data_IF_506251824137
#
_entry.id   IF_506251824137
#
_cell.length_a   1.000
_cell.length_b   1.000
_cell.length_c   1.000
_cell.angle_alpha   90.00
_cell.angle_beta   90.00
_cell.angle_gamma   90.00
#
_symmetry.space_group_name_H-M   'P 1'
#
loop_
_entity.id
_entity.type
_entity.pdbx_description
1 polymer ?
#
# COMPACT_ATOMS: atom_id res chain seq x y z
N UNK A 1 -5.55 6.38 -6.68
CA UNK A 1 -4.66 6.24 -5.68
C UNK A 1 -3.79 6.84 -5.81
N UNK A 2 -2.79 7.09 -4.79
CA UNK A 2 -2.07 8.12 -5.13
C UNK A 2 -0.62 7.26 -4.41
N UNK A 3 0.98 7.44 -4.93
CA UNK A 3 1.94 6.78 -4.81
C UNK A 3 2.41 6.74 -3.13
N UNK A 4 3.30 6.52 -3.02
CA UNK A 4 4.51 6.61 -1.51
C UNK A 4 4.94 7.35 -1.53
N UNK A 5 4.68 8.61 -0.31
CA UNK A 5 5.69 9.79 0.18
C UNK A 5 5.47 10.71 -1.35
N UNK A 6 4.77 10.92 -1.43
CA UNK A 6 3.73 11.41 -2.33
C UNK A 6 4.22 13.35 -3.04
N UNK A 7 4.45 14.08 -1.30
CA UNK A 7 4.19 15.25 -0.93
C UNK A 7 5.62 15.86 -1.10
N UNK A 8 6.91 14.71 -0.89
CA UNK A 8 8.33 15.24 -0.66
C UNK A 8 9.71 13.69 -1.17
N UNK A 9 10.29 14.76 -1.31
CA UNK A 9 11.23 13.52 -1.64
C UNK A 9 11.53 12.71 -0.77
N UNK A 10 12.09 11.14 -1.38
CA UNK A 10 12.09 10.20 -0.97
C UNK A 10 13.54 10.04 -0.06
N UNK A 11 13.65 10.14 0.99
CA UNK A 11 14.95 10.44 1.38
C UNK A 11 14.97 10.39 2.91
N UNK A 12 16.20 10.00 3.92
CA UNK A 12 16.08 9.81 5.38
C UNK A 12 16.13 11.50 6.06
N UNK A 13 17.10 12.46 4.82
CA UNK A 13 17.03 13.90 5.53
C UNK A 13 16.07 14.84 5.03
N UNK A 14 14.72 14.16 4.47
CA UNK A 14 13.88 15.00 3.91
C UNK A 14 12.56 14.50 4.95
N UNK A 15 12.81 13.47 5.13
CA UNK A 15 11.09 13.13 5.69
C UNK A 15 10.96 13.96 7.53
N UNK A 16 12.06 14.08 8.47
CA UNK A 16 11.86 15.20 9.07
C UNK A 16 11.70 16.37 8.43
N UNK A 17 11.87 17.14 7.96
CA UNK A 17 11.44 18.36 7.23
C UNK A 17 9.92 18.49 6.81
N UNK A 18 9.21 17.44 5.87
CA UNK A 18 7.98 17.60 5.43
C UNK A 18 7.13 16.91 5.91
N UNK A 19 7.47 16.18 7.30
CA UNK A 19 6.69 15.56 8.33
C UNK A 19 5.35 16.20 8.56
N UNK A 20 4.20 15.84 8.31
CA UNK A 20 3.30 16.62 8.75
C UNK A 20 2.68 15.18 10.02
N UNK A 21 1.74 16.63 11.18
CA UNK A 21 0.60 16.04 11.84
C UNK A 21 -0.52 15.71 11.87
N UNK A 22 -0.83 14.56 11.43
CA UNK A 22 -1.75 13.64 10.51
C UNK A 22 -3.08 14.14 11.75
N UNK A 23 -2.55 13.67 13.29
CA UNK A 23 -3.64 13.68 13.82
C UNK A 23 -4.22 15.52 14.80
N UNK A 24 -3.11 16.47 14.74
CA UNK A 24 -3.54 17.62 14.84
C UNK A 24 -4.35 18.08 13.70
N UNK A 25 -4.22 18.08 12.15
CA UNK A 25 -5.04 18.54 11.40
C UNK A 25 -4.64 19.74 10.66
N UNK A 26 -5.16 20.33 9.78
CA UNK A 26 -5.55 21.68 9.21
C UNK A 26 -4.09 22.16 8.51
N UNK A 27 -3.63 23.30 9.45
CA UNK A 27 -2.53 23.36 8.50
C UNK A 27 -1.08 22.83 9.68
N UNK A 28 -1.22 22.26 10.62
CA UNK A 28 -0.24 21.04 11.11
C UNK A 28 -0.11 19.62 9.82
N UNK A 29 -1.50 19.53 8.70
CA UNK A 29 -1.37 18.19 7.49
C UNK A 29 -1.94 18.69 6.57
N UNK A 30 -1.57 19.76 5.78
CA UNK A 30 -2.05 20.14 4.52
C UNK A 30 -2.26 19.50 3.92
N UNK A 31 -1.60 18.31 3.07
CA UNK A 31 -1.51 17.26 2.55
C UNK A 31 -2.77 16.44 2.33
N UNK A 32 -3.14 15.98 4.03
CA UNK A 32 -4.83 15.18 4.20
C UNK A 32 -5.32 16.14 4.09
N UNK A 33 -5.70 17.44 4.74
CA UNK A 33 -6.90 18.75 4.53
C UNK A 33 -6.99 18.72 3.28
N UNK A 34 -6.05 18.66 2.24
CA UNK A 34 -5.95 18.19 0.46
C UNK A 34 -7.07 17.24 0.30
N UNK A 35 -6.48 16.40 0.78
CA UNK A 35 -7.31 15.31 0.37
C UNK A 35 -8.43 14.71 0.57
N UNK A 36 -8.71 15.19 2.34
CA UNK A 36 -10.23 15.21 2.58
C UNK A 36 -11.05 16.40 1.57
N UNK A 37 -10.65 17.46 1.23
CA UNK A 37 -11.17 17.92 0.37
C UNK A 37 -11.47 17.77 -1.14
N UNK A 38 -10.57 17.48 -1.59
CA UNK A 38 -10.81 16.93 -3.04
C UNK A 38 -11.88 15.59 -2.73
N UNK A 39 -11.96 14.65 -1.75
CA UNK A 39 -12.50 13.59 -1.51
C UNK A 39 -14.05 14.01 -1.36
N UNK A 40 -13.94 14.38 -0.26
CA UNK A 40 -15.58 15.57 -0.75
C UNK A 40 -16.04 16.33 -1.54
N UNK A 41 -15.47 16.68 -2.38
CA UNK A 41 -15.64 17.80 -3.44
C UNK A 41 -16.35 16.80 -4.95
N UNK A 42 -15.34 15.51 -5.17
CA UNK A 42 -15.00 14.86 -6.38
C UNK A 42 -16.40 14.09 -5.51
N UNK A 43 -16.48 13.47 -4.67
CA UNK A 43 -17.63 12.08 -4.25
C UNK A 43 -16.52 11.13 -4.56
N UNK A 44 -15.30 10.89 -3.90
CA UNK A 44 -14.77 9.74 -4.33
C UNK A 44 -14.28 9.31 -2.91
N UNK A 45 -13.71 8.47 -3.17
CA UNK A 45 -12.74 7.22 -2.18
C UNK A 45 -11.49 7.70 -2.76
N UNK A 46 -10.68 8.03 -1.63
CA UNK A 46 -9.01 8.08 -2.40
C UNK A 46 -7.97 7.69 -0.92
N UNK A 47 -7.59 6.55 -1.74
CA UNK A 47 -6.36 5.91 -1.05
C UNK A 47 -4.91 7.12 -1.24
N UNK A 48 -4.94 7.74 -0.04
CA UNK A 48 -4.06 8.84 -0.26
C UNK A 48 -2.54 8.62 -0.47
N UNK A 49 -1.71 7.55 -0.79
CA UNK A 49 -0.59 7.25 -1.07
C UNK A 49 -0.01 7.25 0.27
N UNK A 50 1.22 7.97 0.88
CA UNK A 50 1.79 8.17 1.68
C UNK A 50 2.25 9.10 1.50
N UNK A 51 2.89 9.57 3.43
CA UNK A 51 3.43 10.63 3.53
C UNK A 51 4.51 11.02 4.20
N UNK A 52 5.31 11.29 4.98
CA UNK A 52 6.13 11.94 6.43
C UNK A 52 5.06 11.96 7.05
N UNK A 53 4.55 11.14 8.62
CA UNK A 53 3.74 11.39 9.38
C UNK A 53 4.78 11.95 10.96
N UNK A 54 4.38 13.03 11.59
CA UNK A 54 4.93 13.38 12.78
C UNK A 54 3.99 12.93 13.74
N UNK A 55 4.65 11.74 14.86
CA UNK A 55 3.72 11.81 16.07
C UNK A 55 4.24 11.56 17.22
N UNK A 56 4.11 12.62 18.08
CA UNK A 56 4.93 13.50 18.84
C UNK A 56 6.76 13.18 18.71
N UNK A 57 7.89 12.38 19.04
CA UNK A 57 8.89 12.43 18.46
C UNK A 57 9.46 11.57 17.54
N UNK A 58 8.30 10.69 16.63
CA UNK A 58 8.28 9.51 15.80
C UNK A 58 8.21 10.30 14.63
N UNK A 59 8.44 9.48 14.04
CA UNK A 59 8.20 9.70 12.32
C UNK A 59 7.76 8.72 11.41
N UNK A 60 6.68 8.40 10.94
CA UNK A 60 6.26 7.50 10.11
C UNK A 60 6.02 7.33 8.51
N UNK A 61 6.09 6.46 7.98
CA UNK A 61 5.45 6.53 6.42
C UNK A 61 4.13 6.17 6.36
N UNK A 62 3.07 6.68 6.25
CA UNK A 62 1.55 7.05 6.61
C UNK A 62 0.77 6.88 5.27
N UNK A 63 -0.20 6.33 5.06
CA UNK A 63 -1.14 5.92 3.99
C UNK A 63 -2.07 5.98 4.62
N UNK A 64 -2.91 7.90 4.19
CA UNK A 64 -4.33 7.99 4.44
C UNK A 64 -5.14 7.29 3.78
N UNK A 65 -7.08 6.66 3.93
CA UNK A 65 -7.43 6.36 3.33
C UNK A 65 -8.72 7.44 3.38
N UNK A 66 -9.37 7.84 2.67
CA UNK A 66 -10.96 8.83 2.75
C UNK A 66 -11.98 8.54 1.97
N UNK A 67 -12.99 8.69 2.58
CA UNK A 67 -14.45 8.53 2.45
C UNK A 67 -14.73 9.22 1.28
N UNK A 68 -16.00 9.46 0.56
CA UNK A 68 -16.87 9.94 -0.28
C UNK A 68 -17.02 12.03 0.27
N UNK A 69 -17.38 11.90 1.84
CA UNK A 69 -17.87 12.87 2.44
C UNK A 69 -16.32 13.37 2.98
N UNK A 70 -15.19 13.15 2.41
CA UNK A 70 -13.87 13.58 3.04
C UNK A 70 -13.36 13.12 4.64
N UNK A 71 -13.93 12.06 4.85
CA UNK A 71 -13.74 11.62 6.57
C UNK A 71 -12.29 10.66 6.27
N UNK A 72 -11.51 11.02 6.97
CA UNK A 72 -10.46 9.58 7.56
C UNK A 72 -11.38 8.63 8.03
N UNK A 73 -10.48 7.38 7.40
CA UNK A 73 -11.65 6.04 7.62
C UNK A 73 -10.66 5.14 7.93
N UNK A 74 -8.97 5.60 7.71
CA UNK A 74 -8.04 4.77 8.14
C UNK A 74 -7.05 5.17 7.84
N UNK A 75 -5.70 4.95 8.65
CA UNK A 75 -4.53 5.66 8.52
C UNK A 75 -3.45 4.59 8.80
N UNK A 76 -2.48 4.08 8.17
CA UNK A 76 -2.34 2.78 7.99
C UNK A 76 -0.12 3.33 7.95
N UNK A 77 0.56 2.83 8.93
CA UNK A 77 2.08 3.18 9.02
C UNK A 77 2.38 2.01 8.54
N UNK A 78 3.22 2.03 7.96
CA UNK A 78 4.32 1.59 7.05
C UNK A 78 5.09 0.36 7.99
N UNK A 79 4.62 -0.96 8.31
CA UNK A 79 4.64 -2.17 9.05
C UNK A 79 6.18 -2.80 8.60
N UNK A 80 6.65 -2.70 7.62
CA UNK A 80 7.99 -3.21 6.92
C UNK A 80 9.00 -2.22 6.42
N UNK A 81 9.83 -1.49 7.60
CA UNK A 81 10.68 -0.20 6.99
C UNK A 81 11.96 -1.31 5.76
N UNK A 82 12.14 -0.38 5.02
CA UNK A 82 13.41 -0.40 3.68
C UNK A 82 14.02 -0.57 4.42
N UNK A 83 15.14 -1.63 4.63
CA UNK A 83 16.41 -1.43 4.99
C UNK A 83 16.88 -2.57 4.30
N UNK A 84 17.77 -1.99 3.09
CA UNK A 84 18.33 -3.01 2.16
C UNK A 84 19.71 -2.51 1.89
N UNK A 85 20.31 -3.43 1.75
CA UNK A 85 22.09 -3.21 1.10
C UNK A 85 22.11 -4.48 0.45
N UNK A 86 22.40 -3.56 -0.60
CA UNK A 86 22.56 -4.05 -2.28
C UNK A 86 24.30 -3.66 -2.70
N UNK A 87 24.86 -4.62 -2.57
CA UNK A 87 26.64 -4.11 -2.41
C UNK A 87 26.46 -3.64 -3.87
N UNK A 88 27.06 -2.53 -4.43
CA UNK A 88 27.32 -1.66 -5.02
C UNK A 88 25.85 -1.49 -6.15
N UNK A 89 24.91 -1.37 -5.70
CA UNK A 89 23.58 -0.70 -6.61
C UNK A 89 22.52 -0.23 -5.55
N UNK A 90 22.40 -0.65 -4.27
CA UNK A 90 21.63 0.38 -3.74
C UNK A 90 21.58 0.23 -2.25
N UNK A 91 22.08 0.89 -1.13
CA UNK A 91 21.60 0.97 0.17
C UNK A 91 20.84 2.10 0.92
N UNK A 92 19.65 1.44 1.33
CA UNK A 92 18.93 2.51 2.32
C UNK A 92 18.82 1.43 3.14
N UNK A 93 18.29 2.66 4.29
CA UNK A 93 17.93 2.32 6.09
C UNK A 93 16.84 3.27 6.39
N UNK A 94 15.92 2.87 6.07
CA UNK A 94 14.62 3.81 6.39
C UNK A 94 14.17 4.29 7.81
N UNK A 95 14.76 2.93 8.54
CA UNK A 95 15.04 2.34 9.71
C UNK A 95 15.51 3.98 10.61
N UNK A 96 16.58 4.34 10.27
CA UNK A 96 17.30 5.29 10.71
C UNK A 96 16.33 6.45 11.08
N UNK A 97 15.27 6.65 10.34
CA UNK A 97 14.22 8.09 10.33
C UNK A 97 13.27 7.65 10.65
N UNK A 98 12.62 6.17 10.27
CA UNK A 98 10.93 6.42 10.39
C UNK A 98 10.85 5.06 11.84
N UNK A 99 10.17 5.39 12.07
CA UNK A 99 9.32 4.17 12.75
C UNK A 99 8.36 3.07 11.97
N UNK A 100 8.30 2.02 12.39
CA UNK A 100 7.36 1.00 11.85
C UNK A 100 6.10 1.07 12.33
N UNK A 101 4.93 0.89 11.54
CA UNK A 101 3.74 1.01 12.36
C UNK A 101 3.56 -0.59 12.57
N UNK A 102 2.57 -0.51 13.74
CA UNK A 102 2.34 -1.84 14.61
C UNK A 102 1.12 -2.53 14.78
N UNK A 103 0.46 -2.26 13.17
CA UNK A 103 -1.29 -2.72 12.99
C UNK A 103 -1.06 -3.04 11.38
N UNK A 104 -1.67 -4.07 10.95
CA UNK A 104 -2.29 -4.51 9.42
C UNK A 104 -3.53 -3.17 9.47
N UNK A 105 -3.60 -3.08 8.49
CA UNK A 105 -5.03 -1.67 8.46
C UNK A 105 -5.54 -2.61 7.46
N UNK A 106 -7.29 -2.61 7.87
CA UNK A 106 -8.05 -3.09 6.73
C UNK A 106 -9.57 -1.85 6.50
N UNK A 107 -9.87 -1.35 5.86
CA UNK A 107 -10.73 -0.72 6.13
C UNK A 107 -12.20 -0.75 4.85
N UNK A 108 -13.31 -0.96 5.84
CA UNK A 108 -14.23 -0.91 4.79
C UNK A 108 -15.11 0.52 4.12
N UNK A 109 -14.94 0.69 3.11
CA UNK A 109 -15.52 1.87 1.89
C UNK A 109 -16.74 1.56 1.40
N UNK A 110 -17.27 2.42 0.67
CA UNK A 110 -17.89 2.47 -0.54
C UNK A 110 -17.44 1.48 -1.69
N UNK A 111 -16.07 1.85 -2.39
CA UNK A 111 -15.99 1.00 -3.65
C UNK A 111 -15.32 -0.22 -2.95
N UNK A 112 -15.71 -1.06 -1.61
CA UNK A 112 -15.48 -2.34 -1.05
C UNK A 112 -14.46 -1.93 0.07
N UNK A 113 -13.97 -3.81 0.91
CA UNK A 113 -13.10 -4.02 1.79
C UNK A 113 -11.69 -3.76 1.41
N UNK A 114 -11.18 -3.09 1.62
CA UNK A 114 -9.21 -2.58 1.48
C UNK A 114 -8.67 -3.11 2.29
N UNK A 115 -7.64 -4.15 1.94
CA UNK A 115 -6.36 -3.99 2.41
C UNK A 115 -4.88 -3.20 2.68
N UNK A 116 -4.39 -2.34 3.28
CA UNK A 116 -3.18 -1.22 2.92
C UNK A 116 -1.97 -1.67 3.40
N UNK A 117 -0.80 -1.82 2.36
CA UNK A 117 0.36 -2.20 2.41
C UNK A 117 0.82 -0.79 1.87
N UNK A 118 2.80 -0.49 2.30
CA UNK A 118 2.91 0.40 1.93
C UNK A 118 4.28 -0.04 1.57
N UNK A 119 4.65 0.12 -0.04
CA UNK A 119 5.67 -0.46 -0.53
C UNK A 119 6.77 -2.33 -0.38
N UNK A 120 7.46 -2.10 0.73
CA UNK A 120 8.44 -3.07 1.14
C UNK A 120 7.17 -4.12 1.93
N UNK A 121 6.19 -3.78 1.93
CA UNK A 121 4.98 -4.47 2.37
C UNK A 121 4.53 -5.65 1.73
N UNK A 122 4.97 -5.50 0.49
CA UNK A 122 4.30 -6.22 -0.77
C UNK A 122 5.18 -7.36 -0.84
N UNK A 123 6.27 -7.58 -0.04
CA UNK A 123 7.28 -8.40 -0.32
C UNK A 123 6.85 -9.65 1.53
N UNK A 124 6.03 -8.84 2.24
CA UNK A 124 5.98 -10.01 3.14
C UNK A 124 4.40 -10.65 3.14
N UNK A 125 4.38 -12.16 2.37
CA UNK A 125 3.11 -12.63 2.18
C UNK A 125 1.68 -12.93 3.18
N UNK A 126 2.45 -12.79 4.45
CA UNK A 126 2.06 -13.09 5.65
C UNK A 126 0.62 -11.93 5.67
N UNK A 127 1.82 -10.87 5.69
CA UNK A 127 0.40 -9.42 5.57
C UNK A 127 -1.05 -9.27 4.38
N UNK A 128 -1.05 -10.09 3.03
CA UNK A 128 -1.57 -10.43 2.80
C UNK A 128 -2.85 -11.27 2.47
N UNK A 129 -1.96 -12.82 3.03
CA UNK A 129 -2.85 -14.02 3.67
C UNK A 129 -3.93 -13.13 5.18
N UNK A 130 -3.10 -12.43 5.91
CA UNK A 130 -4.08 -11.90 6.82
C UNK A 130 -5.33 -11.13 5.91
N UNK A 131 -5.05 -9.96 5.38
CA UNK A 131 -5.94 -9.49 5.03
C UNK A 131 -6.95 -10.07 3.72
N UNK A 132 -6.39 -10.68 3.08
CA UNK A 132 -7.31 -12.32 2.15
C UNK A 132 -8.44 -12.44 3.70
N UNK A 133 -7.89 -13.02 4.39
CA UNK A 133 -8.29 -13.96 5.38
C UNK A 133 -9.68 -12.95 6.29
N UNK A 134 -9.40 -11.95 6.43
CA UNK A 134 -10.06 -10.27 6.63
C UNK A 134 -11.41 -10.24 5.59
N UNK A 135 -11.01 -10.50 4.91
CA UNK A 135 -12.09 -10.28 3.46
C UNK A 135 -12.10 -8.94 2.73
N UNK A 136 -10.66 -8.55 2.65
CA UNK A 136 -10.53 -7.83 1.53
C UNK A 136 -10.56 -7.92 0.10
N UNK A 137 -11.18 -7.20 -0.47
CA UNK A 137 -11.49 -7.74 -1.94
C UNK A 137 -10.44 -7.10 -2.66
N UNK A 138 -9.66 -6.04 -2.28
CA UNK A 138 -8.01 -5.29 -2.82
C UNK A 138 -6.94 -5.28 -2.29
N UNK A 139 -6.29 -5.34 -2.59
CA UNK A 139 -4.57 -4.86 -1.58
C UNK A 139 -4.33 -3.53 -2.59
N UNK A 140 -4.26 -2.29 -1.67
CA UNK A 140 -3.35 -1.29 -2.51
C UNK A 140 -1.90 -1.39 -1.90
N UNK A 141 -1.05 -0.49 -2.55
CA UNK A 141 0.66 -0.83 -2.12
C UNK A 141 0.88 0.15 -2.91
N UNK A 142 0.70 1.20 -2.16
CA UNK A 142 1.44 2.80 -3.18
C UNK A 142 2.90 2.29 -2.62
N UNK A 143 4.04 2.76 -3.51
CA UNK A 143 4.82 2.48 -3.18
C UNK A 143 6.32 2.57 -4.55
N UNK A 144 7.43 3.22 -4.24
CA UNK A 144 8.80 3.43 -5.13
C UNK A 144 9.45 2.32 -5.15
N UNK A 145 9.44 0.93 -6.20
CA UNK A 145 10.42 0.73 -6.00
C UNK A 145 11.74 1.05 -6.85
N UNK A 146 12.82 0.47 -6.68
CA UNK A 146 14.08 1.18 -7.76
C UNK A 146 14.81 0.83 -8.84
N UNK A 147 15.27 0.86 -9.53
CA UNK A 147 15.59 0.56 -10.69
C UNK A 147 16.15 -0.93 -10.60
N UNK A 148 16.77 -1.35 -9.23
CA UNK A 148 17.31 -2.44 -9.17
C UNK A 148 16.30 -3.68 -8.69
N UNK A 149 15.52 -3.29 -8.00
CA UNK A 149 14.46 -4.10 -7.78
C UNK A 149 13.28 -4.24 -8.30
N UNK A 150 13.03 -3.04 -9.02
CA UNK A 150 11.72 -3.13 -10.08
C UNK A 150 11.71 -4.21 -10.93
N UNK A 151 12.68 -4.21 -11.72
CA UNK A 151 12.97 -5.01 -13.28
C UNK A 151 12.33 -6.44 -12.76
N UNK A 152 12.66 -6.73 -11.50
CA UNK A 152 13.14 -8.12 -11.20
C UNK A 152 11.47 -8.50 -10.15
N UNK A 153 10.79 -7.35 -9.66
CA UNK A 153 9.93 -7.91 -8.28
C UNK A 153 8.53 -7.35 -8.67
N UNK A 154 8.77 -6.39 -9.68
CA UNK A 154 7.63 -5.23 -9.08
C UNK A 154 6.39 -6.15 -9.65
N UNK A 155 6.28 -6.65 -10.86
CA UNK A 155 5.27 -7.26 -11.50
C UNK A 155 5.07 -8.53 -10.54
N UNK A 156 6.32 -9.56 -10.53
CA UNK A 156 6.20 -10.59 -10.06
C UNK A 156 5.60 -11.07 -8.40
N UNK A 157 5.37 -9.47 -7.57
CA UNK A 157 5.58 -9.90 -6.24
C UNK A 157 4.06 -9.07 -6.08
N UNK A 158 3.30 -8.28 -7.18
CA UNK A 158 1.84 -7.94 -7.49
C UNK A 158 0.54 -9.14 -7.72
N UNK A 159 1.51 -10.03 -8.97
CA UNK A 159 0.97 -10.61 -9.34
C UNK A 159 0.67 -11.92 -8.63
N UNK A 160 1.91 -12.30 -7.53
CA UNK A 160 2.37 -13.12 -6.85
C UNK A 160 0.83 -13.52 -5.31
N UNK A 161 0.76 -11.82 -4.92
CA UNK A 161 -0.50 -11.45 -3.76
C UNK A 161 -1.31 -11.43 -4.70
N UNK A 162 -1.57 -11.01 -5.65
CA UNK A 162 -3.13 -11.52 -6.30
C UNK A 162 -3.79 -12.86 -6.40
N UNK A 163 -2.58 -13.52 -7.22
CA UNK A 163 -3.33 -15.11 -7.36
C UNK A 163 -3.55 -15.95 -6.56
N UNK A 164 -2.09 -15.53 -5.28
CA UNK A 164 -2.20 -16.65 -3.84
C UNK A 164 -3.57 -16.68 -3.06
N UNK A 165 -3.94 -14.98 -3.06
CA UNK A 165 -4.92 -14.84 -1.83
C UNK A 165 -6.09 -14.04 -2.89
N UNK A 166 -6.18 -14.56 -4.25
CA UNK A 166 -7.92 -14.40 -4.89
C UNK A 166 -8.25 -13.21 -4.70
N UNK A 167 -7.79 -12.17 -4.22
CA UNK A 167 -8.00 -10.44 -4.80
C UNK A 167 -7.46 -10.19 -5.66
N UNK A 168 -7.68 -8.45 -6.00
CA UNK A 168 -7.38 -7.62 -6.86
C UNK A 168 -5.90 -7.01 -6.15
N UNK A 169 -5.17 -6.37 -6.62
CA UNK A 169 -3.64 -5.99 -5.94
C UNK A 169 -3.70 -4.68 -7.10
N UNK A 170 -3.81 -3.68 -6.10
CA UNK A 170 -3.04 -2.36 -7.07
C UNK A 170 -2.10 -1.54 -6.67
N UNK A 171 -1.41 -1.54 -7.10
CA UNK A 171 0.46 -0.37 -6.53
C UNK A 171 0.11 0.89 -7.47
N UNK A 172 0.97 1.82 -6.76
CA UNK A 172 0.43 3.30 -7.49
C UNK A 172 2.07 3.83 -6.91
N UNK A 173 2.72 4.20 -8.28
CA UNK A 173 4.25 4.68 -8.13
C UNK A 173 4.49 5.94 -8.58
N UNK A 174 5.59 6.78 -8.13
CA UNK A 174 5.76 8.25 -8.37
C UNK A 174 6.55 7.83 -9.97
N UNK A 175 6.13 9.05 -10.86
CA UNK A 175 7.27 8.85 -11.97
C UNK A 175 8.52 8.30 -11.56
N UNK A 176 9.39 8.34 -12.97
CA UNK A 176 10.65 8.18 -12.87
C UNK A 176 11.69 9.44 -12.88
N UNK A 177 12.02 9.99 -12.14
CA UNK A 177 12.82 11.12 -12.06
C UNK A 177 14.59 10.75 -11.66
N UNK A 178 15.15 10.53 -12.84
CA UNK A 178 16.48 10.25 -12.84
C UNK A 178 17.40 11.60 -11.77
N UNK A 179 17.00 12.50 -11.14
CA UNK A 179 17.67 13.35 -11.04
C UNK A 179 17.77 13.65 -9.51
N UNK A 180 16.41 12.61 -8.76
CA UNK A 180 16.21 12.18 -7.74
C UNK A 180 17.12 11.56 -7.10
N UNK A 181 17.28 11.79 -5.48
CA UNK A 181 18.37 10.74 -5.32
C UNK A 181 17.86 9.57 -4.96
N UNK A 182 16.39 9.11 -4.98
CA UNK A 182 16.09 7.84 -5.13
C UNK A 182 15.15 7.83 -6.34
N UNK A 183 15.91 7.28 -7.61
CA UNK A 183 14.97 6.70 -8.68
C UNK A 183 13.90 5.82 -9.16
N UNK A 184 12.79 6.45 -8.98
CA UNK A 184 11.49 5.12 -8.78
C UNK A 184 11.45 4.21 -10.20
N UNK A 185 11.26 3.26 -10.10
CA UNK A 185 10.80 2.33 -11.28
C UNK A 185 9.48 2.97 -11.92
N UNK A 186 8.77 3.25 -11.56
CA UNK A 186 7.68 3.83 -12.06
C UNK A 186 6.24 2.17 -12.36
N UNK A 187 5.64 2.49 -13.27
CA UNK A 187 5.32 0.87 -13.55
C UNK A 187 3.83 0.75 -12.68
N UNK A 188 3.43 1.68 -12.13
CA UNK A 188 1.51 1.60 -11.36
C UNK A 188 1.12 0.73 -12.45
N UNK A 189 0.55 -0.14 -11.63
CA UNK A 189 -0.15 -1.78 -11.88
C UNK A 189 -1.81 -2.12 -11.43
N UNK A 190 -2.41 -2.41 -12.26
CA UNK A 190 -3.76 -3.00 -11.44
C UNK A 190 -3.75 -4.57 -11.88
N UNK A 191 -3.64 -5.27 -10.89
CA UNK A 191 -3.31 -6.77 -11.08
C UNK A 191 -5.10 -7.61 -11.39
N UNK A 192 -5.84 -8.11 -11.85
CA UNK A 192 -6.72 -8.70 -11.16
C UNK A 192 -6.71 -10.04 -10.51
N UNK A 193 -7.48 -10.97 -9.80
CA UNK A 193 -7.59 -12.44 -9.11
C UNK A 193 -7.50 -13.20 -10.03
N UNK A 194 -7.14 -13.44 -11.46
CA UNK A 194 -6.26 -14.68 -11.43
C UNK A 194 -4.58 -14.38 -11.62
N UNK A 195 -4.50 -13.01 -11.40
CA UNK A 195 -2.64 -12.91 -11.22
C UNK A 195 -2.61 -12.34 -12.81
N UNK A 196 -3.52 -11.78 -13.78
CA UNK A 196 -3.59 -11.33 -14.75
C UNK A 196 -3.12 -9.44 -14.68
N UNK A 197 -2.01 -8.84 -15.34
CA UNK A 197 -2.25 -7.42 -15.30
C UNK A 197 -3.52 -7.21 -16.48
N UNK A 198 -4.14 -6.09 -15.25
CA UNK A 198 -5.38 -5.43 -15.96
C UNK A 198 -5.31 -4.41 -16.83
N UNK A 199 -4.13 -3.30 -15.83
CA UNK A 199 -4.03 -2.08 -16.54
C UNK A 199 -2.38 -1.75 -15.84
N UNK A 200 -1.52 -1.57 -16.43
CA UNK A 200 -0.29 -1.20 -16.02
C UNK A 200 0.16 0.52 -16.77
N UNK A 201 0.83 1.34 -16.19
CA UNK A 201 1.55 2.79 -16.89
C UNK A 201 3.10 2.25 -17.10
N UNK A 202 3.92 3.07 -17.91
CA UNK A 202 5.39 3.11 -18.25
C UNK A 202 5.72 3.76 -16.93
N UNK A 203 6.67 4.59 -17.26
CA UNK A 203 8.00 5.12 -16.02
C UNK A 203 7.57 6.82 -16.04
N UNK A 204 6.72 7.22 -16.80
CA UNK A 204 6.23 8.66 -17.57
C UNK A 204 5.01 8.79 -16.25
N UNK A 205 5.17 10.28 -15.94
CA UNK A 205 3.43 10.41 -15.30
C UNK A 205 2.31 10.41 -15.86
N UNK A 206 1.49 9.32 -15.51
CA UNK A 206 0.31 8.78 -16.04
C UNK A 206 -0.47 8.40 -14.99
N UNK A 207 -1.98 8.15 -15.30
CA UNK A 207 -3.09 7.51 -14.65
C UNK A 207 -3.73 6.80 -15.20
N UNK A 208 -3.92 5.33 -14.44
CA UNK A 208 -4.50 4.54 -14.89
C UNK A 208 -6.18 5.00 -14.33
N UNK A 209 -6.69 4.69 -15.11
CA UNK A 209 -8.28 4.24 -15.25
C UNK A 209 -8.30 2.72 -15.29
N UNK A 210 -9.10 1.99 -14.46
CA UNK A 210 -9.76 0.45 -14.72
C UNK A 210 -10.71 0.23 -13.86
N UNK A 211 -11.53 -0.63 -14.74
CA UNK A 211 -12.83 -1.37 -13.97
C UNK A 211 -12.36 -2.67 -13.36
N UNK A 212 -12.56 -2.48 -11.64
CA UNK A 212 -12.71 -3.77 -10.99
C UNK A 212 -14.42 -4.38 -10.94
N UNK A 213 -14.34 -5.52 -11.06
CA UNK A 213 -15.46 -6.68 -11.23
C UNK A 213 -15.13 -7.48 -9.68
N UNK A 214 -15.78 -7.33 -8.59
CA UNK A 214 -15.99 -7.86 -7.42
C UNK A 214 -16.35 -9.57 -7.53
N UNK A 215 -17.49 -9.78 -9.01
CA UNK A 215 -17.99 -10.59 -9.44
C UNK A 215 -16.70 -12.11 -9.67
N UNK A 216 -15.53 -11.72 -10.18
CA UNK A 216 -14.60 -12.07 -10.54
C UNK A 216 -14.26 -12.93 -9.34
N UNK A 217 -13.99 -12.49 -8.18
CA UNK A 217 -13.29 -13.08 -6.81
C UNK A 217 -14.06 -14.55 -6.59
N UNK A 218 -15.73 -14.39 -6.58
CA UNK A 218 -16.48 -15.29 -6.26
C UNK A 218 -16.23 -16.32 -6.91
N UNK A 219 -15.97 -16.60 -8.57
CA UNK A 219 -15.75 -17.11 -9.49
C UNK A 219 -14.75 -17.74 -9.90
N UNK A 220 -13.44 -17.04 -9.18
CA UNK A 220 -11.88 -17.40 -8.78
C UNK A 220 -12.22 -18.28 -7.69
N UNK A 221 -12.97 -18.11 -6.46
CA UNK A 221 -12.67 -18.88 -4.91
C UNK A 221 -13.57 -20.36 -5.43
N UNK A 222 -14.55 -20.31 -6.51
CA UNK A 222 -15.36 -21.22 -6.87
C UNK A 222 -14.53 -22.18 -7.62
N UNK A 223 -13.84 -22.07 -8.68
CA UNK A 223 -13.17 -22.69 -9.53
C UNK A 223 -11.97 -23.51 -8.89
N UNK A 224 -11.23 -22.20 -7.64
CA UNK A 224 -9.99 -22.80 -7.03
C UNK A 224 -10.24 -22.67 -5.89
N UNK A 225 -10.56 -23.49 -4.98
CA UNK A 225 -11.00 -23.14 -3.69
C UNK A 225 -9.89 -23.53 -2.62
N UNK A 226 -9.03 -22.15 -2.43
CA UNK A 226 -7.90 -22.69 -1.72
C UNK A 226 -7.82 -22.24 -0.55
N UNK A 227 -8.77 -22.02 0.27
CA UNK A 227 -8.56 -21.73 1.34
C UNK A 227 -9.31 -23.02 2.47
N UNK A 228 -10.30 -23.86 1.24
CA UNK A 228 -10.97 -25.52 1.94
C UNK A 228 -9.60 -26.28 1.37
N UNK A 229 -8.86 -26.13 0.78
CA UNK A 229 -7.49 -26.71 0.81
C UNK A 229 -6.32 -26.72 1.59
N UNK A 230 -6.40 -25.66 2.47
CA UNK A 230 -5.28 -25.64 3.24
C UNK A 230 -5.19 -26.50 4.32
N UNK A 231 -4.00 -26.64 4.39
CA UNK A 231 -3.52 -27.96 5.80
C UNK A 231 -3.15 -27.08 7.15
N UNK A 232 -4.57 -27.02 7.77
CA UNK A 232 -4.83 -26.38 9.05
C UNK A 232 -3.79 -27.18 10.02
N UNK A 233 -3.83 -28.22 9.98
CA UNK A 233 -3.11 -29.38 10.77
C UNK A 233 -1.61 -29.60 10.49
N UNK A 234 -1.06 -29.03 9.70
CA UNK A 234 0.34 -29.18 9.44
C UNK A 234 0.79 -27.47 9.27
N UNK A 235 -0.01 -26.48 8.86
CA UNK A 235 0.59 -24.88 9.07
C UNK A 235 -0.37 -24.27 9.33
N UNK A 236 -0.31 -23.44 10.31
CA UNK A 236 -0.99 -22.28 10.72
C UNK A 236 -0.12 -20.73 10.42
N UNK A 237 -1.17 -20.04 10.08
CA UNK A 237 -0.63 -18.62 10.17
C UNK A 237 -1.65 -17.76 11.07
N UNK A 238 -0.72 -17.17 12.23
CA UNK A 238 -1.67 -16.62 13.26
C UNK A 238 -1.49 -15.24 13.19
N UNK A 239 -3.54 -14.41 13.35
CA UNK A 239 -3.24 -13.46 13.18
C UNK A 239 -3.19 -12.38 14.79
N UNK A 240 -1.96 -12.59 15.46
CA UNK A 240 -1.92 -12.22 17.07
C UNK A 240 -3.04 -11.46 17.24
N UNK A 241 -3.57 -10.03 16.77
CA UNK A 241 -4.51 -8.88 16.71
C UNK A 241 -5.83 -9.27 16.63
N UNK A 242 -6.05 -10.41 15.95
CA UNK A 242 -7.41 -10.93 15.98
C UNK A 242 -7.76 -11.69 17.10
N UNK A 243 -6.58 -12.86 17.94
CA UNK A 243 -6.98 -13.59 19.09
C UNK A 243 -7.10 -12.89 20.08
N UNK A 244 -6.55 -11.26 19.92
CA UNK A 244 -7.10 -10.49 20.96
C UNK A 244 -8.44 -9.66 21.16
N UNK A 245 -8.70 -9.74 20.31
CA UNK A 245 -10.08 -8.80 19.85
C UNK A 245 -11.49 -10.52 20.29
N UNK A 246 -10.76 -11.36 20.09
CA UNK A 246 -11.79 -12.19 20.74
C UNK A 246 -11.92 -12.99 21.72
N UNK A 247 -10.23 -12.08 22.57
CA UNK A 247 -10.58 -12.22 24.23
C UNK A 247 -11.43 -11.83 24.68
#
# INVERSE_FOLDING_TARGET
MLPEIWNSPYSNDSFPVYAEDIDAGGEASPSTTMLSEAARLLKITIVGGSIPERSGDRLYNTCCVFDSDGKLKAKHRKIHLFDIDIPGKITFIESKTLTAGETPTIVDTEVGRIGIGICYDIRFQELAIIYAARGAHLICYPGAFNMTTGPLHWELLQRARAADNQLYVATCSPARDVAAGYVAWGHSTLVGPFGEVLATTEHEEDIIIAEIDYSLLEVRRTNLPLTKQRRGDLYQLVDVQRLKSDS
#
